data_IF_426474748379
#
_entry.id   IF_426474748379
#
_cell.length_a   1.000
_cell.length_b   1.000
_cell.length_c   1.000
_cell.angle_alpha   90.00
_cell.angle_beta   90.00
_cell.angle_gamma   90.00
#
_symmetry.space_group_name_H-M   'P 1'
#
loop_
_entity.id
_entity.type
_entity.pdbx_description
1 polymer ?
#
# COMPACT_ATOMS: atom_id res chain seq x y z
N UNK A 1 -0.37 -17.27 -22.31
CA UNK A 1 -0.22 -18.57 -20.91
C UNK A 1 -1.24 -17.07 -20.47
N UNK A 2 -1.89 -17.17 -19.28
CA UNK A 2 -2.72 -16.28 -18.38
C UNK A 2 -1.48 -15.16 -17.67
N UNK A 3 -2.00 -14.10 -17.67
CA UNK A 3 -1.78 -12.86 -17.50
C UNK A 3 -2.42 -12.42 -15.92
N UNK A 4 -2.18 -12.23 -14.63
CA UNK A 4 -3.05 -11.84 -13.75
C UNK A 4 -2.68 -10.21 -12.91
N UNK A 5 -3.61 -9.61 -11.94
CA UNK A 5 -3.41 -8.35 -11.69
C UNK A 5 -4.11 -8.85 -10.20
N UNK A 6 -3.61 -8.55 -9.15
CA UNK A 6 -4.31 -8.74 -7.54
C UNK A 6 -3.67 -7.37 -7.48
N UNK A 7 -4.49 -6.57 -6.83
CA UNK A 7 -4.65 -5.40 -6.47
C UNK A 7 -4.33 -5.02 -4.94
N UNK A 8 -4.19 -5.99 -4.07
CA UNK A 8 -4.13 -6.26 -2.54
C UNK A 8 -3.59 -7.31 -1.77
N UNK A 9 -2.38 -7.46 -1.39
CA UNK A 9 -2.24 -8.54 -0.20
C UNK A 9 -1.48 -8.11 1.45
N UNK A 10 -1.70 -8.56 2.49
CA UNK A 10 -1.36 -8.55 3.54
C UNK A 10 0.19 -9.66 3.43
N UNK A 11 0.78 -9.80 2.59
CA UNK A 11 1.89 -10.55 2.95
C UNK A 11 3.14 -9.67 3.77
N UNK A 12 3.22 -8.68 3.34
CA UNK A 12 4.40 -7.96 4.33
C UNK A 12 4.10 -7.75 5.21
N UNK A 13 2.60 -7.68 5.94
CA UNK A 13 2.54 -7.69 7.67
C UNK A 13 2.90 -9.27 8.19
N UNK A 14 2.73 -10.17 7.30
CA UNK A 14 2.76 -11.72 7.95
C UNK A 14 4.37 -11.98 7.65
N UNK A 15 4.80 -11.50 6.65
CA UNK A 15 6.63 -11.66 6.38
C UNK A 15 6.95 -11.26 7.80
N UNK A 16 7.17 -9.86 7.20
CA UNK A 16 8.00 -8.90 8.47
C UNK A 16 7.72 -9.53 10.53
N UNK A 17 6.09 -9.60 10.59
CA UNK A 17 5.95 -10.04 11.91
C UNK A 17 6.58 -11.50 12.52
N UNK A 18 6.80 -12.46 11.01
CA UNK A 18 6.95 -13.70 11.36
C UNK A 18 8.46 -14.04 11.26
N UNK A 19 9.31 -12.88 10.46
CA UNK A 19 10.60 -13.29 10.08
C UNK A 19 11.16 -14.09 8.47
N UNK A 20 9.87 -14.16 7.78
CA UNK A 20 9.31 -14.99 6.17
C UNK A 20 9.88 -14.21 5.06
N UNK A 21 10.49 -14.57 4.32
CA UNK A 21 10.66 -14.12 3.11
C UNK A 21 9.39 -14.25 2.01
N UNK A 22 10.04 -13.10 1.22
CA UNK A 22 8.73 -13.67 0.18
C UNK A 22 8.70 -15.21 -0.55
N UNK A 23 9.72 -15.90 -0.88
CA UNK A 23 9.59 -16.85 -1.33
C UNK A 23 8.61 -18.31 -0.44
N UNK A 24 8.19 -18.37 0.59
CA UNK A 24 7.74 -18.72 1.83
C UNK A 24 6.57 -19.35 1.73
N UNK A 25 6.67 -20.55 1.76
CA UNK A 25 5.16 -21.34 1.15
C UNK A 25 4.09 -21.41 2.74
N UNK A 26 4.26 -21.04 3.92
CA UNK A 26 3.31 -20.54 4.56
C UNK A 26 2.76 -19.55 4.32
N UNK A 27 3.23 -18.60 3.33
CA UNK A 27 2.40 -17.41 3.41
C UNK A 27 1.23 -17.63 2.09
N UNK A 28 0.03 -17.16 2.13
CA UNK A 28 -0.52 -17.22 1.08
C UNK A 28 -0.30 -16.73 -0.55
N UNK A 29 0.14 -15.27 -0.69
CA UNK A 29 1.43 -15.19 -1.81
C UNK A 29 2.67 -15.00 -1.42
N UNK A 30 2.78 -15.96 -2.32
CA UNK A 30 4.57 -16.70 -2.45
C UNK A 30 5.21 -16.27 -3.92
N UNK A 31 6.35 -15.87 -4.03
CA UNK A 31 6.96 -16.22 -5.40
C UNK A 31 6.84 -17.39 -5.99
N UNK A 32 6.85 -18.37 -5.05
CA UNK A 32 7.27 -19.62 -5.91
C UNK A 32 6.11 -20.54 -6.11
N UNK A 33 4.28 -20.16 -5.51
CA UNK A 33 3.34 -20.51 -5.95
C UNK A 33 2.78 -19.31 -7.49
N UNK A 34 3.69 -18.10 -7.33
CA UNK A 34 2.96 -17.47 -8.86
C UNK A 34 3.56 -18.03 -10.20
N UNK A 35 4.44 -18.88 -9.93
CA UNK A 35 4.98 -19.46 -11.62
C UNK A 35 4.16 -20.12 -12.48
N UNK A 36 2.84 -20.12 -12.76
CA UNK A 36 1.78 -20.81 -13.28
C UNK A 36 1.15 -19.51 -14.60
N UNK A 37 1.58 -18.06 -14.21
CA UNK A 37 1.29 -17.28 -14.79
C UNK A 37 2.35 -16.76 -15.72
N UNK A 38 2.38 -16.36 -16.89
CA UNK A 38 2.83 -15.39 -18.00
C UNK A 38 3.59 -13.78 -17.03
N UNK A 39 2.42 -13.35 -16.44
CA UNK A 39 3.41 -12.06 -15.70
C UNK A 39 2.06 -12.34 -14.45
N UNK A 40 2.13 -11.36 -13.64
CA UNK A 40 1.41 -11.78 -12.39
C UNK A 40 1.68 -10.33 -11.40
N UNK A 41 1.23 -9.46 -11.48
CA UNK A 41 1.23 -7.95 -10.74
C UNK A 41 0.32 -8.32 -9.32
N UNK A 42 1.53 -8.19 -8.68
CA UNK A 42 0.79 -7.73 -7.18
C UNK A 42 0.64 -6.86 -6.13
N UNK A 43 0.08 -5.85 -6.03
CA UNK A 43 0.08 -4.84 -4.70
C UNK A 43 0.17 -5.81 -3.65
N UNK A 44 1.45 -4.84 -3.22
CA UNK A 44 2.12 -5.49 -1.42
C UNK A 44 1.45 -4.44 -0.95
N UNK A 45 0.61 -4.60 0.06
CA UNK A 45 0.35 -3.24 0.92
C UNK A 45 1.15 -3.31 2.30
N UNK A 46 1.35 -2.31 2.94
CA UNK A 46 2.05 -1.73 4.35
C UNK A 46 0.34 -1.61 5.05
N UNK A 47 -0.10 -2.63 5.77
CA UNK A 47 -1.29 -2.40 6.66
C UNK A 47 -0.57 -1.77 7.67
N UNK A 48 -1.05 -0.71 7.91
CA UNK A 48 -1.26 0.13 9.04
C UNK A 48 -2.74 0.21 10.36
N UNK A 49 -2.02 -0.72 11.52
CA UNK A 49 -2.85 -1.09 12.48
C UNK A 49 -3.84 0.25 12.53
N UNK A 50 -5.36 0.06 12.94
CA UNK A 50 -5.80 2.06 14.30
C UNK A 50 -5.12 1.79 14.98
N UNK A 51 -4.62 1.23 15.67
CA UNK A 51 -4.06 1.33 16.96
C UNK A 51 -2.40 2.08 17.30
N UNK A 52 -1.97 2.25 15.98
CA UNK A 52 -0.51 2.97 15.70
C UNK A 52 -1.31 4.40 14.66
N UNK A 53 -0.72 5.62 15.38
CA UNK A 53 -0.45 6.81 14.97
C UNK A 53 0.64 8.01 15.47
N UNK A 54 0.71 8.80 15.05
CA UNK A 54 1.84 9.54 14.86
C UNK A 54 3.15 8.59 14.52
N UNK A 55 4.45 8.65 15.60
CA UNK A 55 5.39 8.42 15.39
C UNK A 55 5.13 6.91 15.55
N UNK A 56 4.52 6.27 16.21
CA UNK A 56 4.32 5.16 16.35
C UNK A 56 3.97 4.38 14.47
N UNK A 57 2.88 4.89 14.18
CA UNK A 57 2.50 4.87 12.97
C UNK A 57 3.67 4.44 11.60
N UNK A 58 4.62 6.12 12.08
CA UNK A 58 5.82 6.02 11.13
C UNK A 58 6.80 4.79 11.11
N UNK A 59 6.56 4.64 12.33
CA UNK A 59 7.98 3.58 12.94
C UNK A 59 7.49 2.23 12.55
N UNK A 60 6.22 2.02 12.27
CA UNK A 60 5.73 0.84 11.84
C UNK A 60 5.65 0.44 10.31
N UNK A 61 5.19 1.81 9.47
CA UNK A 61 5.69 2.06 8.11
C UNK A 61 6.88 1.39 7.96
N UNK A 62 7.69 2.87 8.36
CA UNK A 62 9.68 2.32 8.08
C UNK A 62 9.79 0.78 8.47
N UNK A 63 9.65 0.25 9.37
CA UNK A 63 10.05 -1.29 9.49
C UNK A 63 9.66 -2.30 8.24
N UNK A 64 8.70 -1.91 8.11
CA UNK A 64 7.59 -2.95 7.08
C UNK A 64 8.20 -2.71 5.89
N UNK A 65 8.14 -1.47 5.51
CA UNK A 65 9.22 -0.78 3.93
C UNK A 65 10.38 -0.99 3.81
N UNK A 66 11.27 -1.09 5.16
CA UNK A 66 12.57 -1.79 5.25
C UNK A 66 12.52 -2.87 4.62
N UNK A 67 11.61 -3.78 5.11
CA UNK A 67 11.30 -5.22 5.00
C UNK A 67 10.86 -5.58 3.33
N UNK A 68 10.09 -5.20 2.77
CA UNK A 68 9.83 -4.97 1.03
C UNK A 68 10.85 -4.96 0.78
N UNK A 69 11.76 -3.99 1.05
CA UNK A 69 13.13 -3.14 0.04
C UNK A 69 14.16 -4.43 0.31
N UNK A 70 14.12 -4.60 1.07
CA UNK A 70 15.42 -6.05 1.39
C UNK A 70 15.09 -7.03 0.28
N UNK A 71 13.28 -7.47 0.68
CA UNK A 71 12.86 -8.60 -0.10
C UNK A 71 12.84 -8.36 -1.43
N UNK A 72 12.56 -7.09 -1.68
CA UNK A 72 12.86 -6.84 -3.49
C UNK A 72 14.19 -6.49 -3.93
N UNK A 73 15.03 -6.66 -3.44
CA UNK A 73 16.50 -6.19 -3.53
C UNK A 73 17.34 -8.18 -3.53
N UNK A 74 16.55 -9.18 -3.04
CA UNK A 74 16.76 -10.62 -2.72
C UNK A 74 16.22 -10.86 -3.39
N UNK A 75 15.29 -10.57 -4.44
CA UNK A 75 14.70 -11.28 -5.41
C UNK A 75 14.51 -10.69 -6.56
N UNK A 76 15.59 -9.73 -6.93
CA UNK A 76 15.14 -8.86 -8.13
C UNK A 76 15.99 -9.96 -9.67
N UNK A 77 16.25 -11.08 -9.08
CA UNK A 77 16.34 -12.26 -10.48
C UNK A 77 14.79 -12.39 -10.70
N UNK A 78 13.95 -12.41 -10.01
CA UNK A 78 12.46 -13.14 -9.84
C UNK A 78 11.85 -12.48 -9.82
N UNK A 79 11.68 -11.04 -9.32
CA UNK A 79 10.59 -9.69 -9.59
C UNK A 79 10.93 -8.48 -9.88
N UNK A 80 9.94 -7.79 -10.56
CA UNK A 80 10.39 -6.03 -10.21
C UNK A 80 9.39 -5.25 -9.70
N UNK A 81 10.22 -3.96 -9.04
CA UNK A 81 9.12 -3.02 -8.40
C UNK A 81 8.87 -2.26 -9.16
N UNK A 82 7.76 -2.00 -8.91
CA UNK A 82 7.17 -0.65 -10.19
C UNK A 82 6.25 0.43 -9.52
N UNK A 83 7.21 1.47 -9.71
CA UNK A 83 6.41 2.72 -8.65
C UNK A 83 5.45 3.60 -9.25
N UNK A 84 4.74 3.39 -10.66
CA UNK A 84 3.91 3.60 -11.50
C UNK A 84 3.62 3.03 -12.93
N UNK A 85 2.98 3.43 -13.68
CA UNK A 85 1.67 2.69 -14.61
C UNK A 85 2.88 2.39 -15.82
N UNK A 86 4.07 3.08 -16.22
CA UNK A 86 5.23 3.33 -16.77
C UNK A 86 5.86 2.84 -17.18
N UNK A 87 6.45 2.50 -15.26
CA UNK A 87 6.90 1.29 -14.98
C UNK A 87 6.99 -0.26 -15.15
N UNK A 88 5.40 -0.60 -14.92
CA UNK A 88 4.87 -1.31 -14.63
C UNK A 88 4.66 -1.76 -16.40
N UNK A 89 4.62 -0.73 -17.06
CA UNK A 89 4.31 -1.13 -18.57
C UNK A 89 5.69 -1.75 -19.68
N UNK A 90 6.96 -1.49 -18.71
CA UNK A 90 8.01 -1.75 -19.39
C UNK A 90 8.75 -3.17 -18.18
N UNK A 91 8.26 -3.44 -17.35
CA UNK A 91 8.35 -4.56 -16.55
C UNK A 91 8.47 -5.86 -17.65
N UNK A 92 9.84 -6.67 -17.16
CA UNK A 92 9.99 -7.88 -18.25
C UNK A 92 10.06 -9.20 -17.32
N UNK A 93 9.73 -9.07 -15.86
CA UNK A 93 10.14 -9.90 -14.91
C UNK A 93 8.89 -10.62 -14.71
N UNK A 94 8.56 -12.28 -14.78
CA UNK A 94 7.22 -12.40 -14.35
C UNK A 94 6.73 -12.38 -13.08
N UNK A 95 7.16 -11.80 -12.36
CA UNK A 95 6.10 -10.89 -11.59
C UNK A 95 6.91 -9.45 -11.11
N UNK A 96 5.48 -8.72 -11.07
CA UNK A 96 5.91 -7.32 -10.74
C UNK A 96 5.38 -6.80 -9.56
N UNK A 97 5.64 -6.54 -8.61
CA UNK A 97 5.61 -5.94 -6.85
C UNK A 97 5.16 -4.23 -6.98
N UNK A 98 3.80 -3.57 -6.43
CA UNK A 98 3.70 -2.43 -6.48
C UNK A 98 3.44 -2.23 -5.11
N UNK A 99 3.86 -1.34 -4.49
CA UNK A 99 4.33 -0.82 -3.02
C UNK A 99 2.66 0.23 -2.84
N UNK A 100 2.13 -0.75 -1.83
CA UNK A 100 1.04 0.36 -1.35
C UNK A 100 0.67 0.48 0.62
N UNK A 101 -0.16 0.93 0.58
CA UNK A 101 -0.66 1.64 2.11
C UNK A 101 -1.74 1.31 2.42
N UNK A 102 -2.02 0.39 3.06
CA UNK A 102 -3.55 0.02 3.73
C UNK A 102 -3.53 0.96 4.93
N UNK A 103 -4.16 1.80 5.28
CA UNK A 103 -4.61 2.87 6.45
C UNK A 103 -3.82 4.27 6.51
N UNK A 104 -4.62 5.19 6.47
CA UNK A 104 -3.60 6.86 5.61
C UNK A 104 -3.28 7.34 7.14
N UNK A 105 -3.16 6.69 8.34
CA UNK A 105 -2.31 7.13 9.46
C UNK A 105 -0.66 6.77 9.41
N UNK A 106 -0.26 5.81 8.29
CA UNK A 106 0.87 6.35 8.01
C UNK A 106 1.86 8.13 7.67
N UNK A 107 0.24 9.19 7.47
CA UNK A 107 0.87 10.27 6.97
C UNK A 107 0.68 10.77 8.68
N UNK A 108 0.49 10.42 9.40
CA UNK A 108 0.48 11.15 10.85
C UNK A 108 0.47 12.47 10.99
N UNK A 109 -0.68 13.18 10.24
CA UNK A 109 -1.14 14.35 10.48
C UNK A 109 -0.02 15.32 9.72
N UNK A 110 0.73 15.03 8.90
CA UNK A 110 1.71 15.74 8.08
C UNK A 110 1.33 15.55 6.62
N UNK A 111 0.98 16.19 6.24
CA UNK A 111 1.00 16.42 4.87
C UNK A 111 1.99 16.62 3.76
N UNK A 112 3.30 16.73 4.24
CA UNK A 112 4.82 16.33 3.84
C UNK A 112 4.73 14.98 3.27
N UNK A 113 4.47 14.16 4.45
CA UNK A 113 4.43 12.62 4.08
C UNK A 113 4.17 12.05 2.66
N UNK A 114 2.83 12.37 2.14
CA UNK A 114 2.07 12.16 1.27
C UNK A 114 3.69 12.17 0.02
N UNK A 115 4.31 13.21 -0.13
CA UNK A 115 5.33 12.77 -1.19
C UNK A 115 6.61 12.33 -0.78
N UNK A 116 6.70 12.64 0.77
CA UNK A 116 7.79 11.18 1.10
C UNK A 116 7.70 9.47 0.51
N UNK A 117 6.08 9.53 1.00
CA UNK A 117 6.19 8.39 0.44
C UNK A 117 5.88 7.85 -0.82
N UNK A 118 5.85 8.69 -1.55
CA UNK A 118 5.63 8.63 -3.49
C UNK A 118 7.10 8.48 -3.66
N UNK A 119 8.00 9.35 -3.21
CA UNK A 119 9.05 9.17 -3.73
C UNK A 119 10.28 7.81 -3.06
N UNK A 120 9.17 7.48 -2.15
CA UNK A 120 9.71 6.05 -1.34
C UNK A 120 9.02 4.80 -2.95
N UNK A 121 8.24 4.80 -3.31
CA UNK A 121 7.69 4.10 -4.69
C UNK A 121 6.22 3.50 -3.73
N UNK A 122 5.54 4.28 -2.73
CA UNK A 122 4.19 3.97 -2.91
C UNK A 122 3.29 4.00 -3.73
N UNK A 123 2.97 3.43 -4.28
CA UNK A 123 2.10 3.97 -5.56
C UNK A 123 0.25 4.24 -5.35
N UNK A 124 -0.51 3.68 -4.11
CA UNK A 124 -1.34 3.88 -3.90
C UNK A 124 -1.43 3.40 -2.69
N UNK A 125 -2.75 4.59 -1.85
CA UNK A 125 -3.03 4.37 -0.66
C UNK A 125 -4.65 4.13 0.03
N UNK A 126 -4.58 3.91 0.64
CA UNK A 126 -5.89 3.65 1.04
C UNK A 126 -5.95 4.64 2.90
N UNK A 127 -7.56 5.39 2.18
CA UNK A 127 -7.30 6.89 3.04
C UNK A 127 -7.67 6.64 4.66
N UNK A 128 -8.47 5.28 4.78
CA UNK A 128 -8.63 4.76 6.05
C UNK A 128 -8.54 3.01 6.23
N UNK A 129 -8.40 2.92 7.62
CA UNK A 129 -9.42 1.31 7.36
C UNK A 129 -10.87 1.24 8.22
N UNK A 130 -10.93 0.64 8.94
CA UNK A 130 -12.06 0.60 9.95
C UNK A 130 -12.60 1.79 10.70
N UNK A 131 -11.50 1.91 11.55
CA UNK A 131 -11.76 3.19 12.43
C UNK A 131 -11.46 4.52 11.72
N UNK A 132 -11.58 5.82 12.72
CA UNK A 132 -11.07 7.28 12.72
C UNK A 132 -9.56 7.60 12.33
N UNK A 133 -9.15 8.17 11.74
CA UNK A 133 -7.89 8.90 11.16
C UNK A 133 -7.86 10.00 11.18
N UNK A 134 -6.80 10.94 11.32
CA UNK A 134 -6.40 12.06 10.73
C UNK A 134 -7.10 12.59 9.06
N UNK A 135 -7.57 11.84 8.53
CA UNK A 135 -7.95 11.81 7.11
C UNK A 135 -9.19 11.53 7.58
N UNK A 136 -10.31 11.14 8.06
CA UNK A 136 -11.75 11.10 8.24
C UNK A 136 -12.16 9.41 8.60
N UNK A 137 -12.94 9.19 8.63
CA UNK A 137 -13.64 7.51 9.21
C UNK A 137 -13.63 6.21 8.03
N UNK A 138 -13.20 5.56 8.50
CA UNK A 138 -14.03 3.86 7.96
C UNK A 138 -14.87 3.79 8.10
N UNK A 139 -15.74 2.82 7.99
CA UNK A 139 -16.78 1.42 8.04
C UNK A 139 -17.17 1.59 9.69
N UNK A 140 -16.68 1.86 10.60
CA UNK A 140 -16.46 1.35 11.63
C UNK A 140 -17.34 2.43 12.25
N UNK A 141 -18.13 4.25 11.46
CA UNK A 141 -18.69 4.99 11.59
C UNK A 141 -19.21 6.07 10.39
N UNK A 142 -20.22 6.19 10.06
CA UNK A 142 -20.24 6.79 8.65
C UNK A 142 -20.26 8.46 9.25
N UNK A 143 -18.82 8.83 9.31
CA UNK A 143 -18.28 10.28 9.09
C UNK A 143 -17.29 10.56 8.00
N UNK A 144 -17.13 11.81 7.51
CA UNK A 144 -16.58 11.99 6.00
C UNK A 144 -15.19 12.14 6.35
N UNK A 145 -14.89 12.97 5.11
CA UNK A 145 -13.20 13.14 5.34
C UNK A 145 -12.96 14.53 6.28
N UNK A 146 -11.82 14.57 6.86
CA UNK A 146 -11.53 15.76 7.60
C UNK A 146 -10.85 16.81 6.22
N UNK A 147 -10.68 17.85 6.99
CA UNK A 147 -10.57 19.03 6.11
C UNK A 147 -8.21 18.99 5.88
N UNK A 148 -8.08 17.67 6.91
CA UNK A 148 -6.77 17.16 6.25
C UNK A 148 -6.68 15.96 5.23
N UNK A 149 -7.58 14.90 5.55
CA UNK A 149 -8.19 14.83 4.25
C UNK A 149 -8.14 15.16 2.97
N UNK A 150 -9.32 16.05 3.14
CA UNK A 150 -9.83 16.59 1.64
C UNK A 150 -8.23 17.04 1.03
N UNK A 151 -7.50 17.94 2.05
CA UNK A 151 -5.85 18.15 1.57
C UNK A 151 -5.09 17.23 0.87
N UNK A 152 -5.06 15.97 1.63
CA UNK A 152 -4.43 14.79 1.89
C UNK A 152 -4.33 14.41 0.02
N UNK A 153 -5.73 14.33 -0.40
CA UNK A 153 -6.62 13.43 -1.29
C UNK A 153 -5.90 14.32 -2.63
N UNK A 154 -5.83 16.20 -2.65
CA UNK A 154 -5.11 16.76 -3.43
C UNK A 154 -3.94 16.94 -3.85
N UNK A 155 -3.14 16.56 -2.57
CA UNK A 155 -1.85 16.27 -2.59
C UNK A 155 -1.21 14.95 -3.14
N UNK A 156 -1.84 14.37 -3.03
CA UNK A 156 -1.70 12.33 -3.12
C UNK A 156 -1.80 12.48 -5.31
N UNK A 157 -3.00 13.26 -5.73
CA UNK A 157 -3.45 13.14 -6.94
C UNK A 157 -1.88 14.05 -7.73
N UNK A 158 -1.71 15.15 -6.79
CA UNK A 158 -0.73 16.17 -7.14
C UNK A 158 0.67 15.76 -7.67
N UNK A 159 1.14 14.62 -6.47
CA UNK A 159 2.03 13.28 -7.07
C UNK A 159 2.12 12.47 -7.75
N UNK A 160 0.55 12.25 -8.00
CA UNK A 160 0.10 10.80 -8.57
C UNK A 160 0.43 9.58 -8.26
N UNK A 161 0.22 9.73 -6.32
CA UNK A 161 -0.08 8.73 -5.60
C UNK A 161 -1.90 8.12 -5.81
N UNK A 162 -2.39 7.06 -6.43
CA UNK A 162 -3.67 6.47 -6.27
C UNK A 162 -4.18 6.64 -4.97
N UNK A 163 -5.30 7.27 -4.98
CA UNK A 163 -6.37 7.08 -4.03
C UNK A 163 -7.10 6.21 -3.77
N UNK A 164 -7.18 5.36 -3.10
CA UNK A 164 -7.73 3.70 -2.52
C UNK A 164 -8.97 4.29 -1.84
N UNK A 165 -9.97 3.84 -1.92
CA UNK A 165 -11.61 4.68 -1.26
C UNK A 165 -12.10 2.70 -0.60
N UNK A 166 -10.91 1.84 -0.56
CA UNK A 166 -11.70 1.18 0.21
C UNK A 166 -11.45 1.18 1.64
N UNK A 167 -12.72 0.74 2.12
CA UNK A 167 -12.75 0.75 3.82
C UNK A 167 -13.46 2.18 4.48
N UNK A 168 -13.42 3.18 3.88
CA UNK A 168 -13.88 4.10 3.69
C UNK A 168 -15.03 4.43 3.90
N UNK A 169 -15.98 5.48 5.24
CA UNK A 169 -17.37 5.00 5.07
C UNK A 169 -17.80 5.67 4.48
N UNK A 170 -19.27 5.82 3.93
CA UNK A 170 -20.21 5.94 2.62
C UNK A 170 -20.03 7.69 2.92
N UNK A 171 -20.21 8.40 3.39
CA UNK A 171 -19.96 9.88 4.28
C UNK A 171 -19.08 10.13 3.30
N UNK A 172 -17.70 9.23 4.03
CA UNK A 172 -16.30 9.97 3.71
C UNK A 172 -16.43 9.56 1.68
N UNK A 173 -16.93 8.73 1.42
CA UNK A 173 -16.86 8.50 -0.29
C UNK A 173 -17.73 9.59 -1.17
N UNK A 174 -18.60 9.97 0.09
CA UNK A 174 -19.26 11.13 -1.03
C UNK A 174 -18.22 12.46 -1.23
N UNK A 175 -18.03 12.95 0.42
CA UNK A 175 -16.59 13.72 0.23
C UNK A 175 -15.68 13.71 -0.71
N UNK A 176 -14.85 12.63 -0.86
CA UNK A 176 -13.75 12.06 -1.73
C UNK A 176 -14.50 11.95 -3.48
N UNK A 177 -15.32 11.89 -3.47
CA UNK A 177 -16.00 12.08 -5.45
C UNK A 177 -17.06 13.36 -5.72
N UNK A 178 -16.67 14.50 -4.61
CA UNK A 178 -17.28 15.83 -4.91
C UNK A 178 -16.21 16.46 -5.18
#
# INVERSE_FOLDING_TARGET
>A
MMKAFDMHCDTLLGGNRNNLNLINDQMHISLDKLGAFEHYVQCFAIFIPDKFRGQDAIDFYDRTFAYYKAQTEKYADRMEWAHNGKELGQAKKPITGILTIEGGCALAGDISRVKLLKDQGVAMMTLTWNGPNELGCGTSKNEGLTDFGKAAIKEMERVGMLVDLSHISDAGFEDACS
#
